data_IF_595522228232
#
_entry.id   IF_595522228232
#
_cell.length_a   1.000
_cell.length_b   1.000
_cell.length_c   1.000
_cell.angle_alpha   90.00
_cell.angle_beta   90.00
_cell.angle_gamma   90.00
#
_symmetry.space_group_name_H-M   'P 1'
#
loop_
_entity.id
_entity.type
_entity.pdbx_description
1 polymer ?
#
# COMPACT_ATOMS: atom_id res chain seq x y z
N UNK A 1 -19.44 0.52 15.51
CA UNK A 1 -20.05 -1.11 16.55
C UNK A 1 -20.61 -1.84 15.36
N UNK A 2 -22.05 -0.98 14.48
CA UNK A 2 -22.79 -1.76 13.99
C UNK A 2 -22.64 -1.74 12.59
N UNK A 3 -21.28 -1.06 12.05
CA UNK A 3 -20.59 -1.22 10.73
C UNK A 3 -19.43 -2.20 10.37
N UNK A 4 -18.52 -2.10 12.04
CA UNK A 4 -17.63 -2.83 11.85
C UNK A 4 -18.28 -4.76 12.01
N UNK A 5 -19.69 -4.63 12.73
CA UNK A 5 -20.19 -5.93 12.43
C UNK A 5 -20.50 -6.28 11.06
N UNK A 6 -21.18 -5.36 10.11
CA UNK A 6 -21.52 -5.61 8.50
C UNK A 6 -20.33 -6.50 8.04
N UNK A 7 -19.00 -5.30 8.42
CA UNK A 7 -18.03 -5.35 7.73
C UNK A 7 -17.49 -6.92 7.31
N UNK A 8 -16.81 -7.17 8.66
CA UNK A 8 -16.88 -8.72 8.76
C UNK A 8 -17.34 -9.60 8.41
N UNK A 9 -18.73 -9.67 8.38
CA UNK A 9 -19.76 -10.55 8.24
C UNK A 9 -19.73 -10.66 6.65
N UNK A 10 -19.21 -9.78 5.78
CA UNK A 10 -18.53 -9.66 4.34
C UNK A 10 -17.67 -10.21 4.02
N UNK A 11 -16.08 -9.63 4.44
CA UNK A 11 -15.10 -10.60 4.63
C UNK A 11 -14.77 -11.87 5.12
N UNK A 12 -16.09 -12.41 5.77
CA UNK A 12 -16.58 -13.87 6.11
C UNK A 12 -17.18 -14.37 5.22
N UNK A 13 -18.14 -14.28 4.20
CA UNK A 13 -18.49 -14.75 3.25
C UNK A 13 -17.47 -14.42 1.97
N UNK A 14 -17.08 -13.73 1.82
CA UNK A 14 -16.25 -13.62 0.71
C UNK A 14 -14.73 -14.72 0.75
N UNK A 15 -14.35 -14.53 2.06
CA UNK A 15 -13.17 -15.91 2.25
C UNK A 15 -13.68 -16.52 1.83
N UNK A 16 -15.13 -17.43 2.83
CA UNK A 16 -15.81 -18.47 2.30
C UNK A 16 -15.72 -19.13 1.07
N UNK A 17 -15.87 -18.68 0.09
CA UNK A 17 -16.33 -18.03 -1.56
C UNK A 17 -14.74 -18.55 -1.79
N UNK A 18 -14.05 -17.63 -1.76
CA UNK A 18 -12.19 -17.74 -2.21
C UNK A 18 -11.92 -18.96 -1.69
N UNK A 19 -12.08 -19.62 -0.77
CA UNK A 19 -11.71 -21.05 -0.52
C UNK A 19 -11.96 -21.87 -1.46
N UNK A 20 -13.87 -21.79 -1.93
CA UNK A 20 -14.32 -22.76 -2.77
C UNK A 20 -13.43 -22.47 -4.20
N UNK A 21 -12.83 -21.55 -4.56
CA UNK A 21 -12.23 -21.27 -5.59
C UNK A 21 -10.81 -20.80 -5.66
N UNK A 22 -9.94 -21.47 -4.84
CA UNK A 22 -8.53 -21.68 -4.36
C UNK A 22 -7.89 -19.80 -4.71
N UNK A 23 -8.57 -18.93 -4.63
CA UNK A 23 -8.08 -17.60 -4.38
C UNK A 23 -7.88 -16.66 -2.84
N UNK A 24 -7.04 -15.89 -2.33
CA UNK A 24 -6.56 -15.31 -1.82
C UNK A 24 -7.65 -13.53 -1.99
N UNK A 25 -7.73 -13.52 -0.91
CA UNK A 25 -8.90 -12.09 -0.69
C UNK A 25 -7.64 -11.11 0.21
N UNK A 26 -7.13 -10.42 -0.48
CA UNK A 26 -6.53 -9.21 0.04
C UNK A 26 -7.17 -7.86 0.06
N UNK A 27 -7.67 -7.41 1.19
CA UNK A 27 -7.96 -5.96 1.73
C UNK A 27 -7.30 -5.04 1.88
N UNK A 28 -7.82 -3.57 1.44
CA UNK A 28 -6.97 -2.65 1.20
C UNK A 28 -7.66 -1.47 2.05
N UNK A 29 -7.00 -1.26 3.05
CA UNK A 29 -7.59 -0.52 4.21
C UNK A 29 -6.03 0.38 4.85
N UNK A 30 -7.06 1.70 5.72
CA UNK A 30 -6.14 2.57 6.15
C UNK A 30 -6.30 2.91 7.14
N UNK A 31 -6.52 1.93 8.01
CA UNK A 31 -6.78 1.70 9.77
C UNK A 31 -5.12 1.77 10.12
N UNK A 32 -5.31 1.70 11.58
CA UNK A 32 -4.62 1.59 12.60
C UNK A 32 -3.90 0.29 12.59
N UNK A 33 -2.75 0.15 12.66
CA UNK A 33 -1.72 -1.12 13.07
C UNK A 33 -2.67 -1.93 14.34
N UNK A 34 -3.04 -1.56 15.06
CA UNK A 34 -3.80 -2.48 16.60
C UNK A 34 -5.10 -3.25 15.53
N UNK A 35 -5.52 -1.93 14.97
CA UNK A 35 -7.00 -2.65 13.73
C UNK A 35 -6.77 -3.64 13.49
N UNK A 36 -5.86 -3.75 12.72
CA UNK A 36 -5.75 -4.68 11.69
C UNK A 36 -5.20 -6.12 12.20
N UNK A 37 -4.44 -5.92 13.34
CA UNK A 37 -4.12 -7.12 14.33
C UNK A 37 -5.44 -7.57 14.40
N UNK A 38 -6.64 -6.74 15.60
CA UNK A 38 -7.85 -7.16 15.70
C UNK A 38 -8.77 -7.96 14.21
N UNK A 39 -8.75 -7.26 13.62
CA UNK A 39 -9.09 -7.54 12.55
C UNK A 39 -8.62 -8.73 11.95
N UNK A 40 -7.34 -8.39 11.60
CA UNK A 40 -7.13 -10.22 10.49
C UNK A 40 -6.56 -11.66 11.18
N UNK A 41 -6.15 -11.37 12.74
CA UNK A 41 -6.27 -12.50 13.63
C UNK A 41 -8.10 -13.54 13.80
N UNK A 42 -8.73 -12.62 13.35
CA UNK A 42 -10.20 -13.47 12.90
C UNK A 42 -10.40 -15.06 12.07
N UNK A 43 -9.11 -14.33 10.83
CA UNK A 43 -9.63 -14.85 9.76
C UNK A 43 -8.85 -15.89 9.72
N UNK A 44 -7.79 -16.32 10.44
CA UNK A 44 -6.74 -17.36 10.70
C UNK A 44 -5.91 -17.49 9.23
N UNK A 45 -5.16 -16.34 8.89
CA UNK A 45 -4.23 -16.15 7.41
C UNK A 45 -5.14 -16.34 6.15
N UNK A 46 -6.20 -16.69 6.45
CA UNK A 46 -7.01 -16.43 4.69
C UNK A 46 -8.07 -15.12 4.12
N UNK A 47 -7.44 -14.16 4.96
CA UNK A 47 -7.36 -12.87 4.73
C UNK A 47 -5.83 -12.50 4.74
N UNK A 48 -5.15 -11.41 3.73
CA UNK A 48 -4.65 -10.69 3.85
C UNK A 48 -4.69 -9.22 3.74
N UNK A 49 -3.79 -8.39 3.24
CA UNK A 49 -3.84 -7.10 2.93
C UNK A 49 -2.97 -6.87 1.99
N UNK A 50 -3.85 -6.19 1.07
CA UNK A 50 -3.39 -5.16 -0.04
C UNK A 50 -2.60 -3.57 1.19
N UNK A 51 -1.12 -4.24 1.58
CA UNK A 51 -0.52 -2.77 1.64
C UNK A 51 0.16 -1.16 1.14
N UNK A 52 -1.06 -0.54 0.96
CA UNK A 52 -1.02 0.84 0.54
C UNK A 52 0.16 1.65 0.97
N UNK A 53 1.11 1.87 1.14
CA UNK A 53 2.90 2.49 1.48
C UNK A 53 2.15 4.31 1.69
N UNK A 54 1.06 4.57 1.14
CA UNK A 54 0.98 6.25 0.94
C UNK A 54 -0.10 6.57 1.76
N UNK A 55 -1.23 5.43 1.92
CA UNK A 55 -2.63 6.23 2.42
C UNK A 55 -2.43 6.38 3.58
N UNK A 56 -1.48 5.45 4.24
CA UNK A 56 -1.47 5.37 6.04
C UNK A 56 -0.61 6.78 6.41
N UNK A 57 0.25 7.31 5.37
CA UNK A 57 0.41 8.55 5.85
C UNK A 57 -0.31 9.87 5.25
N UNK A 58 -1.33 9.60 4.67
CA UNK A 58 -1.96 10.78 4.17
C UNK A 58 -3.56 10.76 4.99
N UNK A 59 -3.86 9.81 5.59
CA UNK A 59 -4.71 9.74 6.78
C UNK A 59 -3.82 10.11 7.86
N UNK A 60 -2.83 9.84 8.13
CA UNK A 60 -2.54 10.01 9.23
C UNK A 60 -2.66 8.77 10.75
N UNK A 61 -2.72 7.41 9.82
CA UNK A 61 -3.32 6.34 10.55
C UNK A 61 -1.78 5.17 10.91
N UNK A 62 -0.60 5.86 10.63
CA UNK A 62 0.56 5.21 10.50
C UNK A 62 1.71 5.32 10.30
N UNK A 63 3.00 5.06 10.53
CA UNK A 63 3.84 5.20 9.61
C UNK A 63 4.38 3.78 9.00
N UNK A 64 4.35 3.69 7.76
CA UNK A 64 4.02 2.77 7.09
C UNK A 64 5.23 1.70 7.42
N UNK A 65 6.54 1.96 7.53
CA UNK A 65 8.00 1.02 7.49
C UNK A 65 7.36 0.33 9.12
N UNK A 66 6.90 1.29 10.49
CA UNK A 66 6.80 0.34 11.35
C UNK A 66 5.97 -0.46 11.33
N UNK A 67 4.70 -0.22 10.42
CA UNK A 67 3.27 -1.07 10.52
C UNK A 67 3.86 -2.56 9.59
N UNK A 68 4.84 -2.26 8.48
CA UNK A 68 5.11 -3.21 7.45
C UNK A 68 6.07 -4.42 8.52
N UNK A 69 7.30 -4.15 9.11
CA UNK A 69 7.62 -4.60 10.07
C UNK A 69 7.48 -5.76 11.06
N UNK A 70 6.03 -4.65 11.58
CA UNK A 70 5.08 -5.28 12.71
C UNK A 70 4.05 -6.94 12.08
N UNK A 71 3.56 -6.27 10.69
CA UNK A 71 2.62 -6.94 10.33
C UNK A 71 3.21 -8.38 9.84
N UNK A 72 4.32 -7.96 9.23
CA UNK A 72 5.48 -9.60 8.62
C UNK A 72 4.69 -9.84 7.47
N UNK A 73 5.59 -10.04 6.71
CA UNK A 73 5.44 -10.92 4.99
C UNK A 73 3.99 -12.39 4.90
N UNK A 74 3.15 -12.71 6.58
CA UNK A 74 2.73 -13.70 6.35
C UNK A 74 0.89 -12.74 6.47
N UNK A 75 0.85 -11.56 6.60
CA UNK A 75 -0.12 -10.52 6.76
C UNK A 75 -0.67 -9.95 5.59
N UNK A 76 0.59 -9.93 4.86
CA UNK A 76 0.73 -9.33 3.60
C UNK A 76 0.81 -10.06 2.36
N UNK A 77 -0.24 -9.75 1.51
CA UNK A 77 -0.35 -10.64 -0.04
C UNK A 77 0.33 -9.93 -0.85
N UNK A 78 0.09 -8.05 -0.85
CA UNK A 78 0.75 -7.24 -1.89
C UNK A 78 0.89 -6.45 -1.72
N UNK A 79 2.19 -5.47 -2.15
CA UNK A 79 2.13 -3.78 -1.48
C UNK A 79 1.75 -2.92 -2.74
N UNK A 80 0.97 -1.86 -2.48
CA UNK A 80 0.54 -0.97 -3.21
C UNK A 80 2.00 0.37 -2.89
N UNK A 81 2.53 0.49 -4.20
CA UNK A 81 3.30 1.83 -4.18
C UNK A 81 2.68 2.92 -4.71
N UNK A 82 3.22 4.00 -4.04
CA UNK A 82 2.75 5.44 -4.37
C UNK A 82 3.25 6.69 -3.78
N UNK A 83 3.83 7.90 -4.05
CA UNK A 83 3.83 9.08 -3.36
C UNK A 83 3.28 10.16 -3.77
N UNK A 84 3.60 11.28 -2.37
CA UNK A 84 2.92 12.67 -3.44
C UNK A 84 4.06 13.49 -1.97
N UNK A 85 4.18 14.75 -2.99
CA UNK A 85 4.66 15.52 -2.19
C UNK A 85 3.84 16.35 -0.41
N UNK A 86 4.77 16.46 0.73
CA UNK A 86 4.39 17.37 1.53
C UNK A 86 4.08 18.54 0.73
N UNK A 87 2.81 19.49 1.77
CA UNK A 87 2.98 20.59 1.67
C UNK A 87 4.26 21.33 2.40
N UNK A 88 4.15 23.16 2.16
CA UNK A 88 5.08 23.94 3.05
C UNK A 88 5.22 23.61 4.54
N UNK A 89 4.15 23.39 5.02
CA UNK A 89 3.49 22.99 6.51
C UNK A 89 4.38 21.51 6.71
N UNK A 90 4.52 20.24 5.80
CA UNK A 90 5.26 19.03 5.85
C UNK A 90 3.91 18.32 5.93
N UNK A 91 2.36 18.56 5.20
CA UNK A 91 1.25 17.88 5.71
C UNK A 91 1.31 17.48 4.02
N UNK A 92 1.18 15.67 3.83
CA UNK A 92 0.20 15.62 3.19
C UNK A 92 -1.17 15.12 3.07
N UNK A 93 -1.87 15.85 2.36
CA UNK A 93 -3.39 15.60 2.39
C UNK A 93 -3.95 15.03 1.24
N UNK A 94 -5.70 14.73 1.14
CA UNK A 94 -5.90 14.29 -0.05
C UNK A 94 -6.23 15.02 -1.60
N UNK A 95 -6.65 16.60 -0.62
CA UNK A 95 -6.84 17.00 -1.58
C UNK A 95 -5.84 17.92 -2.88
N UNK A 96 -4.86 18.27 -2.20
CA UNK A 96 -3.68 18.95 -2.27
C UNK A 96 -2.48 18.50 -2.67
N UNK A 97 -1.75 17.24 -1.77
CA UNK A 97 -1.17 16.44 -1.93
C UNK A 97 -0.39 16.13 -3.72
N UNK A 98 0.50 16.76 -4.22
CA UNK A 98 0.90 16.57 -5.21
C UNK A 98 1.09 15.15 -5.60
N UNK A 99 0.61 14.32 -6.23
CA UNK A 99 1.53 12.92 -6.88
C UNK A 99 2.81 12.89 -7.71
N UNK A 100 3.53 11.96 -7.08
CA UNK A 100 4.40 12.14 -7.83
C UNK A 100 5.58 11.05 -8.50
N UNK A 101 5.96 10.76 -8.95
CA UNK A 101 7.03 9.52 -9.16
C UNK A 101 7.59 8.64 -8.11
N UNK A 102 7.67 7.04 -8.05
CA UNK A 102 8.29 6.69 -6.89
C UNK A 102 9.80 7.01 -6.77
N UNK A 103 10.04 7.23 -5.53
CA UNK A 103 11.72 8.12 -5.22
C UNK A 103 11.38 9.46 -4.97
N UNK A 104 10.61 10.32 -5.24
CA UNK A 104 10.22 11.74 -5.77
C UNK A 104 9.71 12.28 -4.67
N UNK A 105 8.75 11.78 -3.97
CA UNK A 105 7.87 11.91 -2.97
C UNK A 105 8.39 12.13 -1.70
N UNK A 106 7.54 12.40 -0.35
CA UNK A 106 7.95 12.73 0.67
C UNK A 106 6.98 11.13 1.99
N UNK A 107 6.60 9.86 0.96
CA UNK A 107 5.89 9.10 1.89
C UNK A 107 6.45 7.99 2.10
N UNK A 108 8.19 8.09 2.48
CA UNK A 108 9.34 7.89 2.81
C UNK A 108 9.32 6.44 2.25
N UNK A 109 9.49 6.34 1.00
CA UNK A 109 9.24 5.37 0.03
C UNK A 109 10.87 4.21 0.17
N UNK A 110 12.05 4.98 0.47
CA UNK A 110 13.13 4.55 1.03
C UNK A 110 12.51 3.26 2.48
N UNK A 111 12.34 4.03 3.07
CA UNK A 111 12.15 3.34 4.55
C UNK A 111 11.22 2.49 4.40
N UNK A 112 10.18 1.87 3.49
CA UNK A 112 9.29 1.66 3.32
C UNK A 112 9.75 -0.21 2.49
N UNK A 113 10.84 0.52 1.40
CA UNK A 113 11.31 -0.24 0.85
C UNK A 113 12.13 -1.13 1.36
N UNK A 114 13.20 -0.49 2.88
CA UNK A 114 13.94 -1.51 3.65
C UNK A 114 12.98 -2.09 4.44
N UNK A 115 11.86 -1.50 4.86
CA UNK A 115 11.02 -2.34 5.61
C UNK A 115 10.61 -3.74 5.14
N UNK A 116 10.24 -3.40 3.78
CA UNK A 116 9.68 -4.52 3.11
C UNK A 116 10.79 -5.98 2.66
N UNK A 117 12.15 -5.58 2.97
CA UNK A 117 13.63 -6.10 2.63
C UNK A 117 13.44 -6.91 4.11
N UNK A 118 13.23 -6.32 5.19
CA UNK A 118 13.76 -6.66 6.54
C UNK A 118 12.78 -7.59 6.90
N UNK A 119 11.56 -7.83 6.10
CA UNK A 119 10.59 -9.01 6.75
C UNK A 119 10.53 -10.01 5.46
N UNK A 120 11.95 -10.33 4.66
CA UNK A 120 11.93 -11.14 3.39
C UNK A 120 10.32 -11.47 2.38
N UNK A 121 10.18 -10.38 2.51
CA UNK A 121 8.65 -10.69 1.11
C UNK A 121 9.64 -10.32 0.08
N UNK A 122 8.53 -11.77 -0.54
CA UNK A 122 9.00 -12.26 -2.02
C UNK A 122 7.65 -12.38 -3.01
N UNK A 123 6.62 -11.30 -2.79
CA UNK A 123 5.73 -11.12 -3.13
C UNK A 123 5.69 -9.94 -4.18
N UNK A 124 4.18 -9.46 -4.57
CA UNK A 124 3.81 -8.58 -5.33
C UNK A 124 4.44 -7.05 -4.96
N UNK A 125 4.87 -6.36 -6.03
CA UNK A 125 4.95 -5.22 -4.95
C UNK A 125 4.40 -4.06 -6.78
N UNK A 126 3.64 -3.42 -6.40
CA UNK A 126 2.36 -2.92 -7.61
C UNK A 126 2.79 -1.13 -7.48
N UNK A 127 3.46 -0.20 -8.56
CA UNK A 127 3.06 0.85 -8.57
C UNK A 127 1.46 1.07 -8.43
N UNK A 128 0.92 2.18 -7.68
CA UNK A 128 -0.34 2.53 -8.01
C UNK A 128 -0.64 4.36 -8.48
N UNK A 129 0.59 4.48 -8.89
CA UNK A 129 0.51 5.93 -8.96
C UNK A 129 -0.88 6.76 -10.01
N UNK A 130 -1.28 7.23 -9.60
CA UNK A 130 -1.89 7.93 -10.34
C UNK A 130 -1.36 9.31 -11.82
N UNK A 131 -1.56 8.34 -12.94
CA UNK A 131 -0.44 8.71 -13.57
C UNK A 131 -1.25 9.77 -14.56
N UNK A 132 -2.27 9.74 -14.22
CA UNK A 132 -3.11 10.77 -15.38
C UNK A 132 -3.54 11.83 -14.70
N UNK A 133 -2.87 12.27 -13.43
CA UNK A 133 -2.97 13.95 -12.58
C UNK A 133 -2.10 14.82 -13.17
N UNK A 134 -2.76 15.56 -13.15
CA UNK A 134 -2.48 17.23 -13.89
C UNK A 134 -0.57 17.39 -13.54
N UNK A 135 -0.36 17.18 -12.35
CA UNK A 135 1.10 17.47 -12.14
C UNK A 135 2.07 16.51 -12.47
N UNK A 136 2.28 15.32 -12.95
CA UNK A 136 2.75 14.22 -13.92
C UNK A 136 2.73 14.80 -15.16
N UNK A 137 1.38 14.99 -15.85
CA UNK A 137 1.33 15.88 -17.19
C UNK A 137 1.98 16.68 -17.47
N UNK A 138 2.34 17.51 -16.27
CA UNK A 138 2.82 18.96 -16.68
C UNK A 138 4.14 19.01 -16.77
N UNK A 139 4.95 17.74 -16.34
CA UNK A 139 6.56 17.74 -16.33
C UNK A 139 6.54 16.83 -17.82
N UNK A 140 5.73 16.95 -18.79
CA UNK A 140 6.14 16.27 -20.14
C UNK A 140 5.96 15.06 -20.72
N UNK A 141 5.80 14.67 -19.51
CA UNK A 141 6.04 12.83 -20.05
C UNK A 141 4.34 12.21 -19.97
N UNK A 142 4.34 11.69 -20.73
CA UNK A 142 3.27 10.73 -21.38
C UNK A 142 2.95 9.67 -20.26
N UNK A 143 1.88 8.50 -19.85
CA UNK A 143 1.75 7.52 -18.62
C UNK A 143 2.89 6.55 -18.63
N UNK A 144 2.71 5.83 -20.55
CA UNK A 144 3.91 4.83 -20.48
C UNK A 144 4.92 5.23 -19.78
N UNK A 145 5.66 6.51 -20.41
CA UNK A 145 7.18 6.84 -19.85
C UNK A 145 7.31 6.61 -18.63
N UNK A 146 5.87 7.71 -17.90
CA UNK A 146 5.96 7.60 -16.29
C UNK A 146 5.71 5.85 -15.43
N UNK A 147 4.59 5.27 -16.05
CA UNK A 147 4.48 4.16 -15.59
C UNK A 147 5.98 3.27 -15.91
N UNK A 148 6.69 3.10 -16.98
CA UNK A 148 7.83 2.46 -16.85
C UNK A 148 8.89 3.29 -16.05
N UNK A 149 9.13 4.48 -15.35
CA UNK A 149 10.03 5.26 -14.71
C UNK A 149 9.57 4.39 -13.10
N UNK A 150 9.02 4.56 -12.84
CA UNK A 150 8.36 3.60 -11.90
C UNK A 150 8.38 2.33 -11.16
N UNK A 151 7.88 1.65 -12.62
CA UNK A 151 8.79 0.18 -12.34
C UNK A 151 10.18 -0.42 -12.54
N UNK A 152 11.27 1.17 -13.33
CA UNK A 152 12.71 0.94 -12.92
C UNK A 152 12.93 1.29 -11.68
N UNK A 153 12.29 2.33 -10.88
CA UNK A 153 12.79 2.80 -9.88
C UNK A 153 12.90 1.32 -8.99
N UNK A 154 11.31 0.63 -9.12
CA UNK A 154 11.13 -0.76 -8.02
C UNK A 154 12.35 -1.48 -8.13
N UNK A 155 12.08 -2.03 -9.70
CA UNK A 155 13.72 -3.17 -9.96
C UNK A 155 15.04 -2.31 -9.53
N UNK A 156 15.42 -1.31 -9.66
CA UNK A 156 16.51 -0.63 -8.78
C UNK A 156 16.69 -0.65 -7.23
N UNK A 157 15.20 -0.80 -6.72
CA UNK A 157 15.04 -0.86 -5.43
C UNK A 157 14.98 -2.31 -4.19
N UNK A 158 14.61 -3.20 -5.56
CA UNK A 158 14.10 -4.64 -5.34
C UNK A 158 15.73 -5.88 -5.98
N UNK A 159 16.12 -5.12 -7.12
CA UNK A 159 16.31 -6.13 -7.84
C UNK A 159 15.76 -6.52 -8.76
N UNK A 160 15.98 -7.07 -9.99
CA UNK A 160 15.63 -8.09 -10.92
C UNK A 160 14.79 -8.93 -10.80
N UNK A 161 13.23 -9.26 -10.49
CA UNK A 161 12.88 -10.60 -10.03
C UNK A 161 12.46 -11.74 -11.27
#
# INVERSE_FOLDING_TARGET
>A
AAQYKHVYQMYQYAVKVAEDYGVQIAMETDIRLEDHFQFLDKFDGKLKLCFDTHNLVMYGTGYPPDMIRALGKERIDHFHMKESLADAEGFITKETAPIVLLGEGSTHFKEAVQAIKDIDYEGWIISETFYNRRNLNENGMDYVSSAKRDVETLKAAFGDY
#
